data_IF_538613937628
#
_entry.id   IF_538613937628
#
_cell.length_a   1.000
_cell.length_b   1.000
_cell.length_c   1.000
_cell.angle_alpha   90.00
_cell.angle_beta   90.00
_cell.angle_gamma   90.00
#
_symmetry.space_group_name_H-M   'P 1'
#
loop_
_entity.id
_entity.type
_entity.pdbx_description
1 polymer ?
#
# COMPACT_ATOMS: atom_id res chain seq x y z
N UNK A 1 19.07 -10.28 -14.88
CA UNK A 1 18.49 -10.52 -13.55
C UNK A 1 17.37 -9.78 -13.28
N UNK A 2 16.25 -9.66 -14.02
CA UNK A 2 15.18 -8.80 -13.63
C UNK A 2 14.22 -9.80 -12.36
N UNK A 3 14.50 -8.77 -10.98
CA UNK A 3 13.83 -9.19 -10.31
C UNK A 3 11.92 -9.64 -10.26
N UNK A 4 12.01 -10.83 -10.44
CA UNK A 4 10.16 -10.85 -10.56
C UNK A 4 9.69 -10.41 -9.28
N UNK A 5 9.30 -9.32 -9.56
CA UNK A 5 8.03 -8.48 -8.77
C UNK A 5 7.11 -9.29 -8.09
N UNK A 6 7.50 -10.29 -7.04
CA UNK A 6 6.84 -11.17 -6.67
C UNK A 6 5.42 -11.14 -6.41
N UNK A 7 4.57 -11.49 -7.21
CA UNK A 7 3.16 -11.67 -6.93
C UNK A 7 3.02 -12.94 -5.49
N UNK A 8 3.45 -12.32 -4.81
CA UNK A 8 3.60 -12.31 -2.87
C UNK A 8 2.17 -12.76 -2.37
N UNK A 9 1.66 -14.10 -2.00
CA UNK A 9 0.10 -13.92 -1.89
C UNK A 9 0.07 -12.75 -0.61
N UNK A 10 -0.63 -12.74 0.38
CA UNK A 10 -1.15 -12.07 1.56
C UNK A 10 0.02 -12.76 2.68
N UNK A 11 0.66 -12.05 2.58
CA UNK A 11 2.21 -12.55 4.11
C UNK A 11 1.38 -11.71 4.92
N UNK A 12 1.71 -12.48 5.85
CA UNK A 12 1.50 -12.12 7.46
C UNK A 12 2.81 -11.28 8.30
N UNK A 13 2.02 -9.54 8.59
CA UNK A 13 3.10 -8.39 8.76
C UNK A 13 2.51 -8.16 10.42
N UNK A 14 2.99 -8.32 11.59
CA UNK A 14 2.02 -7.90 12.83
C UNK A 14 1.28 -8.43 13.17
N UNK A 15 1.05 -9.92 12.67
CA UNK A 15 -0.22 -10.29 12.94
C UNK A 15 -1.40 -10.22 12.24
N UNK A 16 -1.43 -8.87 10.99
CA UNK A 16 -2.43 -9.10 10.22
C UNK A 16 -2.06 -9.37 8.95
N UNK A 17 -2.92 -9.58 7.99
CA UNK A 17 -2.34 -9.84 6.64
C UNK A 17 -1.98 -9.01 6.05
N UNK A 18 -1.06 -8.68 5.07
CA UNK A 18 -0.80 -7.71 3.90
C UNK A 18 -0.86 -8.32 2.75
N UNK A 19 -1.27 -7.42 1.82
CA UNK A 19 -0.94 -7.69 0.26
C UNK A 19 -0.36 -6.71 -0.15
N UNK A 20 1.05 -6.34 -0.53
CA UNK A 20 1.09 -5.34 -1.57
C UNK A 20 1.51 -5.51 -2.94
N UNK A 21 0.69 -5.10 -4.11
CA UNK A 21 0.98 -4.74 -5.16
C UNK A 21 1.72 -3.79 -6.06
N UNK A 22 2.05 -3.63 -7.30
CA UNK A 22 2.66 -2.61 -8.30
C UNK A 22 2.12 -3.30 -9.22
N UNK A 23 1.39 -2.01 -9.88
CA UNK A 23 0.62 -1.98 -10.86
C UNK A 23 1.30 -1.56 -12.38
N UNK A 24 1.32 -1.29 -13.23
CA UNK A 24 1.65 -0.35 -14.15
C UNK A 24 0.80 0.10 -15.06
N UNK A 25 0.41 0.90 -15.61
CA UNK A 25 -0.67 1.05 -16.71
C UNK A 25 -1.73 1.37 -16.10
N UNK A 26 -1.66 1.36 -14.99
CA UNK A 26 -3.37 1.74 -14.03
C UNK A 26 -4.09 2.67 -13.83
N UNK A 27 -4.89 2.91 -14.08
CA UNK A 27 -5.42 4.25 -13.78
C UNK A 27 -5.35 4.40 -12.19
N UNK A 28 -5.34 5.31 -11.25
CA UNK A 28 -5.05 5.35 -10.01
C UNK A 28 -6.86 5.54 -9.49
N UNK A 29 -7.88 6.25 -9.93
CA UNK A 29 -9.16 5.71 -10.11
C UNK A 29 -9.03 4.49 -9.28
N UNK A 30 -8.99 3.72 -10.72
CA UNK A 30 -9.40 2.24 -10.66
C UNK A 30 -8.82 1.16 -9.24
N UNK A 31 -7.47 1.85 -8.72
CA UNK A 31 -6.61 1.09 -7.59
C UNK A 31 -7.45 1.29 -6.43
N UNK A 32 -8.68 2.06 -6.27
CA UNK A 32 -9.44 2.12 -5.01
C UNK A 32 -10.32 0.88 -4.76
N UNK A 33 -10.84 0.83 -6.05
CA UNK A 33 -11.77 -0.32 -6.10
C UNK A 33 -11.26 -2.35 -6.15
N UNK A 34 -10.09 -1.59 -6.89
CA UNK A 34 -8.99 -3.50 -6.59
C UNK A 34 -8.58 -3.50 -5.18
N UNK A 35 -8.37 -2.59 -4.57
CA UNK A 35 -8.06 -2.15 -2.91
C UNK A 35 -8.95 -2.88 -2.25
N UNK A 36 -10.30 -1.99 -2.61
CA UNK A 36 -11.54 -2.62 -1.67
C UNK A 36 -11.77 -4.22 -1.79
N UNK A 37 -11.75 -4.77 -3.14
CA UNK A 37 -12.02 -6.32 -3.71
C UNK A 37 -11.25 -6.97 -2.87
N UNK A 38 -9.61 -6.77 -2.94
CA UNK A 38 -8.26 -7.72 -2.70
C UNK A 38 -8.84 -7.66 -0.78
N UNK A 39 -9.23 -6.88 -0.47
CA UNK A 39 -9.23 -6.51 1.23
C UNK A 39 -10.88 -7.35 1.37
N UNK A 40 -11.38 -7.22 0.34
CA UNK A 40 -12.85 -8.60 0.78
C UNK A 40 -12.49 -9.73 0.83
N UNK A 41 -11.85 -9.96 -0.54
CA UNK A 41 -11.13 -11.30 -0.76
C UNK A 41 -10.51 -12.03 0.88
N UNK A 42 -8.88 -11.02 1.06
CA UNK A 42 -8.22 -11.75 2.32
C UNK A 42 -9.04 -11.36 3.94
N UNK A 43 -10.61 -10.73 3.66
CA UNK A 43 -11.77 -10.79 4.64
C UNK A 43 -11.17 -10.03 5.78
N UNK A 44 -9.59 -9.93 6.37
CA UNK A 44 -9.40 -8.85 7.43
C UNK A 44 -7.78 -8.86 6.96
N UNK A 45 -7.44 -7.50 7.02
CA UNK A 45 -5.86 -7.37 6.83
C UNK A 45 -6.02 -5.68 6.14
N UNK A 46 -4.08 -5.34 5.57
CA UNK A 46 -4.18 -4.67 5.24
C UNK A 46 -3.59 -4.61 3.20
N UNK A 47 -4.27 -4.22 2.41
CA UNK A 47 -3.64 -4.00 1.09
C UNK A 47 -3.27 -2.92 0.76
N UNK A 48 -1.75 -2.80 -0.03
CA UNK A 48 -1.11 -1.38 -0.30
C UNK A 48 -1.04 -1.95 -1.94
N UNK A 49 -1.82 -1.23 -2.91
CA UNK A 49 -1.58 -1.22 -4.34
C UNK A 49 -0.99 0.10 -4.61
N UNK A 50 0.11 -0.06 -5.81
CA UNK A 50 0.80 1.19 -6.34
C UNK A 50 0.64 0.58 -8.03
N UNK A 51 -0.14 2.19 -8.58
CA UNK A 51 -0.01 2.27 -10.01
C UNK A 51 1.47 3.39 -10.19
N UNK A 52 2.12 2.57 -11.59
CA UNK A 52 2.85 3.47 -12.12
C UNK A 52 2.19 3.91 -13.16
N UNK A 53 2.45 5.14 -13.83
CA UNK A 53 1.84 5.77 -15.12
C UNK A 53 2.61 6.42 -15.25
N UNK A 54 3.15 7.10 -16.38
CA UNK A 54 4.23 7.86 -17.11
C UNK A 54 5.52 8.04 -16.21
N UNK A 55 5.77 6.84 -15.61
CA UNK A 55 6.81 7.42 -14.07
C UNK A 55 6.31 7.94 -12.86
N UNK A 56 5.26 7.82 -12.90
CA UNK A 56 4.43 8.75 -11.20
C UNK A 56 3.93 7.59 -11.25
N UNK A 57 4.25 7.35 -9.78
CA UNK A 57 3.42 6.46 -8.75
C UNK A 57 2.08 6.67 -7.93
N UNK A 58 0.99 6.24 -8.58
CA UNK A 58 -0.17 6.81 -7.33
C UNK A 58 -0.17 5.31 -6.51
N UNK A 59 -0.61 5.15 -5.02
CA UNK A 59 -0.41 4.71 -4.67
C UNK A 59 -1.91 4.35 -3.50
N UNK A 60 -2.45 3.86 -3.06
CA UNK A 60 -3.65 3.13 -2.36
C UNK A 60 -3.41 2.26 -1.35
N UNK A 61 -3.82 2.72 0.10
CA UNK A 61 -4.14 1.55 1.02
C UNK A 61 -5.29 1.46 1.45
N UNK A 62 -5.57 0.11 1.94
CA UNK A 62 -6.87 -0.09 2.68
C UNK A 62 -6.71 -1.28 3.47
N UNK A 63 -7.32 -1.04 4.92
CA UNK A 63 -7.27 -1.83 5.86
C UNK A 63 -8.40 -2.11 6.20
N UNK A 64 -8.38 -3.35 6.35
CA UNK A 64 -9.64 -3.60 7.58
C UNK A 64 -10.11 -3.16 8.89
N UNK A 65 -11.74 -3.09 9.26
CA UNK A 65 -11.77 -2.26 10.06
C UNK A 65 -11.22 -2.69 11.48
N UNK A 66 -11.28 -3.85 11.67
CA UNK A 66 -11.32 -4.34 12.54
C UNK A 66 -9.18 -4.72 12.70
N UNK A 67 -8.38 -3.74 11.76
CA UNK A 67 -6.88 -4.08 12.00
C UNK A 67 -6.84 -2.37 11.69
N UNK A 68 -7.49 -1.61 11.48
CA UNK A 68 -7.89 -0.32 11.22
C UNK A 68 -7.11 0.76 12.25
N UNK A 69 -7.71 0.57 13.30
CA UNK A 69 -7.38 0.80 14.70
C UNK A 69 -5.93 1.42 15.58
N UNK A 70 -5.62 0.12 14.70
CA UNK A 70 -3.71 -0.64 14.87
C UNK A 70 -3.10 0.32 13.69
N UNK A 71 -3.67 0.06 12.52
CA UNK A 71 -3.05 0.02 11.23
C UNK A 71 -3.42 1.19 10.07
N UNK A 72 -3.08 2.81 10.86
CA UNK A 72 -3.99 3.72 10.33
C UNK A 72 -3.92 3.56 8.28
N UNK A 73 -4.24 3.65 7.98
CA UNK A 73 -3.95 3.84 6.25
C UNK A 73 -3.37 4.64 5.91
N UNK A 74 -3.65 6.16 6.40
CA UNK A 74 -3.25 7.44 6.17
C UNK A 74 -1.78 7.64 6.93
N UNK A 75 -1.30 7.02 7.55
CA UNK A 75 0.20 6.45 8.20
C UNK A 75 0.80 6.14 7.16
N UNK A 76 0.22 4.49 6.78
CA UNK A 76 0.60 4.10 5.85
C UNK A 76 1.27 4.24 4.51
N UNK A 77 -0.10 5.21 3.80
CA UNK A 77 0.04 5.79 2.53
C UNK A 77 1.32 6.88 2.95
N UNK A 78 0.93 7.66 3.36
CA UNK A 78 2.69 8.48 4.06
C UNK A 78 4.24 7.90 4.25
N UNK A 79 4.36 6.74 4.44
CA UNK A 79 5.67 6.26 4.71
C UNK A 79 5.32 6.16 2.98
N UNK A 80 4.53 5.16 2.16
CA UNK A 80 4.82 4.83 1.00
C UNK A 80 5.18 6.13 -0.14
N UNK A 81 4.69 7.30 0.53
CA UNK A 81 4.68 8.42 -0.72
C UNK A 81 5.54 9.04 -0.22
N UNK A 82 6.59 8.91 1.28
CA UNK A 82 7.81 9.38 1.19
C UNK A 82 8.87 8.53 0.45
N UNK A 83 8.77 7.18 0.39
CA UNK A 83 9.98 6.56 -0.57
C UNK A 83 9.34 6.63 -2.37
N UNK A 84 8.20 7.17 -2.43
CA UNK A 84 8.29 7.70 -4.01
C UNK A 84 8.29 9.02 -4.35
N UNK A 85 9.31 9.72 -3.52
CA UNK A 85 9.63 11.36 -3.35
C UNK A 85 8.73 12.01 -3.05
N UNK A 86 7.31 11.76 -2.87
CA UNK A 86 5.49 12.29 -2.20
C UNK A 86 5.86 13.44 -1.53
N UNK A 87 5.21 14.14 -0.78
CA UNK A 87 4.93 14.75 0.28
C UNK A 87 3.87 14.63 0.96
N UNK A 88 3.07 13.80 1.21
CA UNK A 88 1.69 14.06 1.87
C UNK A 88 1.02 12.46 1.03
N UNK A 89 -0.19 12.57 1.84
CA UNK A 89 -1.32 11.26 1.51
C UNK A 89 -2.35 11.54 2.39
N UNK A 90 -3.83 11.54 2.24
CA UNK A 90 -4.64 11.66 3.15
C UNK A 90 -6.23 10.94 2.43
N UNK A 91 -6.75 10.54 3.10
CA UNK A 91 -8.12 9.91 3.07
C UNK A 91 -8.71 9.56 4.53
N UNK A 92 -9.16 8.39 4.79
CA UNK A 92 -9.84 7.71 5.83
C UNK A 92 -8.74 6.26 7.16
N UNK A 93 -8.88 6.30 7.91
CA UNK A 93 -8.36 5.63 8.69
C UNK A 93 -8.30 4.02 8.00
N UNK A 94 -9.55 3.98 7.28
CA UNK A 94 -9.55 2.75 6.21
C UNK A 94 -8.96 2.68 5.05
N UNK A 95 -8.83 3.69 5.04
CA UNK A 95 -8.74 4.08 3.35
C UNK A 95 -7.77 4.91 3.05
N UNK A 96 -6.78 5.14 2.27
CA UNK A 96 -6.13 6.63 1.92
C UNK A 96 -5.17 6.05 0.50
N UNK A 97 -5.12 7.53 0.09
CA UNK A 97 -4.28 7.33 -0.90
C UNK A 97 -2.73 8.61 -1.05
N UNK A 98 -1.94 8.50 -1.57
CA UNK A 98 -1.01 9.25 -1.89
C UNK A 98 -0.38 9.02 -3.08
N UNK A 99 0.71 9.89 -3.21
CA UNK A 99 1.82 9.31 -4.59
C UNK A 99 2.85 10.19 -4.58
N UNK A 100 4.01 10.09 -5.58
CA UNK A 100 5.03 10.86 -5.23
C UNK A 100 5.47 10.39 -7.09
N UNK A 101 6.63 11.37 -7.54
CA UNK A 101 6.99 11.49 -8.90
C UNK A 101 8.53 10.23 -8.92
N UNK A 102 8.78 9.46 -8.23
CA UNK A 102 9.40 8.60 -8.51
C UNK A 102 8.95 7.29 -8.57
N UNK A 103 7.77 6.53 -9.83
CA UNK A 103 7.33 5.73 -9.89
C UNK A 103 8.43 4.32 -9.97
N UNK A 104 9.74 4.75 -10.02
CA UNK A 104 10.81 3.64 -10.33
C UNK A 104 11.05 3.01 -8.71
N UNK A 105 10.72 3.75 -7.71
CA UNK A 105 10.69 3.20 -6.39
C UNK A 105 9.26 2.81 -5.88
N UNK A 106 8.29 1.87 -6.68
CA UNK A 106 7.10 1.27 -6.48
C UNK A 106 7.25 0.52 -5.31
N UNK A 107 8.59 -0.80 -5.45
CA UNK A 107 9.17 -1.69 -4.82
C UNK A 107 9.55 -1.36 -3.38
N UNK A 108 10.27 0.00 -3.34
CA UNK A 108 10.34 0.42 -1.93
C UNK A 108 9.61 1.32 -1.31
N UNK A 109 8.84 1.63 -2.20
CA UNK A 109 7.22 1.86 -1.47
C UNK A 109 6.30 0.83 -0.57
N UNK A 110 6.28 -0.23 -1.32
CA UNK A 110 5.60 -1.46 -0.75
C UNK A 110 6.15 -1.64 0.78
N UNK A 111 7.50 -1.74 0.77
CA UNK A 111 8.49 -2.20 1.88
C UNK A 111 8.77 -1.41 2.66
N UNK A 112 8.70 -0.04 2.64
CA UNK A 112 8.37 1.21 3.56
C UNK A 112 6.87 0.57 4.56
N UNK A 113 5.76 0.70 3.83
CA UNK A 113 4.43 0.21 4.34
C UNK A 113 4.55 -0.93 5.10
N UNK A 114 4.80 -1.66 4.37
CA UNK A 114 5.28 -2.75 5.08
C UNK A 114 6.22 -3.06 6.48
N UNK A 115 7.44 -1.94 6.99
CA UNK A 115 8.25 -1.77 7.35
C UNK A 115 7.44 -1.22 9.20
N UNK A 116 6.68 -0.03 8.04
CA UNK A 116 5.83 0.99 8.80
C UNK A 116 4.87 -0.06 9.86
N UNK A 117 4.19 -1.14 9.15
CA UNK A 117 2.85 -2.08 9.82
C UNK A 117 4.01 -3.25 10.93
N UNK A 118 5.51 -3.20 10.43
CA UNK A 118 5.72 -4.02 11.46
C UNK A 118 6.29 -3.68 12.54
N UNK A 119 6.64 -1.56 12.62
CA UNK A 119 6.80 -1.25 13.85
C UNK A 119 5.81 -0.23 14.65
N UNK A 120 4.17 -0.75 13.99
CA UNK A 120 3.55 -0.65 14.68
C UNK A 120 3.08 -1.98 15.71
N UNK A 121 3.71 -2.97 15.17
CA UNK A 121 3.49 -4.46 16.27
C UNK A 121 4.22 -3.99 17.85
N UNK A 122 5.43 -3.27 17.79
CA UNK A 122 6.26 -3.05 19.05
C UNK A 122 5.74 -1.78 19.94
N UNK A 123 4.45 -1.59 20.07
CA UNK A 123 4.25 -0.82 21.29
C UNK A 123 2.72 -1.17 21.26
#
# INVERSE_FOLDING_TARGET
>A
MGGSAAAEGPKTVAGAAFVGKVLEDVPAKDLKGMADEIKTQIGSGVVALISVVEGKASLVVAATADVAERFNAVDLVRAGSVALGGKGGGGRPDMAQAGGPEGAKAAEAIAAIEAAMAEKAVH
#
